data_IF_234816676176
#
_entry.id   IF_234816676176
#
_cell.length_a   1.000
_cell.length_b   1.000
_cell.length_c   1.000
_cell.angle_alpha   90.00
_cell.angle_beta   90.00
_cell.angle_gamma   90.00
#
_symmetry.space_group_name_H-M   'P 1'
#
loop_
_entity.id
_entity.type
_entity.pdbx_description
1 polymer ?
#
# COMPACT_ATOMS: atom_id res chain seq x y z
N UNK A 1 -29.06 5.59 -15.76
CA UNK A 1 -27.57 6.13 -15.47
C UNK A 1 -26.72 4.66 -15.39
N UNK A 2 -26.01 5.09 -16.28
CA UNK A 2 -24.79 3.74 -16.03
C UNK A 2 -24.42 4.14 -14.88
N UNK A 3 -23.93 2.61 -14.40
CA UNK A 3 -23.45 2.08 -13.06
C UNK A 3 -21.82 2.39 -13.40
N UNK A 4 -21.09 3.01 -13.25
CA UNK A 4 -19.50 3.07 -13.02
C UNK A 4 -19.46 2.95 -11.55
N UNK A 5 -18.27 1.98 -11.40
CA UNK A 5 -17.72 1.39 -10.17
C UNK A 5 -16.49 1.48 -10.49
N UNK A 6 -15.43 1.89 -9.41
CA UNK A 6 -13.83 1.71 -9.48
C UNK A 6 -13.78 0.20 -8.80
N UNK A 7 -13.02 -0.91 -9.55
CA UNK A 7 -12.74 -1.98 -8.96
C UNK A 7 -11.22 -1.66 -8.89
N UNK A 8 -10.32 -2.57 -8.13
CA UNK A 8 -9.11 -2.57 -7.70
C UNK A 8 -8.24 -3.51 -8.88
N UNK A 9 -7.57 -3.19 -9.71
CA UNK A 9 -6.57 -3.94 -10.83
C UNK A 9 -5.24 -4.70 -10.11
N UNK A 10 -5.02 -5.63 -9.70
CA UNK A 10 -3.63 -6.27 -9.76
C UNK A 10 -3.13 -6.41 -10.90
N UNK A 11 -1.54 -6.13 -10.96
CA UNK A 11 -0.81 -6.63 -11.90
C UNK A 11 -0.23 -7.50 -11.15
N UNK A 12 -0.38 -8.62 -11.39
CA UNK A 12 0.30 -9.77 -10.85
C UNK A 12 1.55 -10.55 -11.52
N UNK A 13 2.48 -11.44 -10.94
CA UNK A 13 3.81 -12.11 -11.68
C UNK A 13 3.13 -13.70 -10.90
N UNK A 14 3.02 -14.49 -11.66
CA UNK A 14 2.70 -15.91 -11.37
C UNK A 14 3.96 -16.65 -11.69
N UNK A 15 5.13 -16.97 -10.74
CA UNK A 15 6.16 -17.72 -10.81
C UNK A 15 5.68 -19.48 -11.07
N UNK A 16 5.70 -19.94 -11.84
CA UNK A 16 5.30 -21.25 -12.07
C UNK A 16 6.82 -22.55 -12.18
N UNK A 17 7.67 -21.80 -12.41
CA UNK A 17 9.33 -22.63 -12.07
C UNK A 17 10.14 -21.65 -12.38
N UNK A 18 11.58 -21.73 -11.89
CA UNK A 18 12.49 -21.14 -12.04
C UNK A 18 12.88 -20.14 -13.55
N UNK A 19 11.82 -20.80 -14.42
CA UNK A 19 12.31 -20.13 -15.92
C UNK A 19 10.51 -19.52 -16.68
N UNK A 20 9.63 -19.57 -15.82
CA UNK A 20 8.19 -19.45 -16.41
C UNK A 20 7.85 -18.50 -15.20
N UNK A 21 7.87 -17.13 -15.57
CA UNK A 21 7.16 -15.76 -14.70
C UNK A 21 6.31 -15.51 -15.88
N UNK A 22 4.70 -15.20 -15.24
CA UNK A 22 3.36 -14.94 -16.13
C UNK A 22 3.07 -14.10 -15.33
N UNK A 23 3.17 -12.71 -16.42
CA UNK A 23 2.84 -11.27 -15.67
C UNK A 23 1.05 -11.44 -16.25
N UNK A 24 0.51 -11.22 -15.06
CA UNK A 24 -1.17 -11.36 -15.73
C UNK A 24 -1.76 -10.04 -14.72
N UNK A 25 -2.77 -9.05 -15.59
CA UNK A 25 -3.42 -8.41 -15.02
C UNK A 25 -4.78 -8.71 -14.64
N UNK A 26 -5.20 -8.78 -13.72
CA UNK A 26 -6.75 -9.30 -12.81
C UNK A 26 -7.34 -8.16 -11.79
N UNK A 27 -8.68 -8.27 -11.95
CA UNK A 27 -9.07 -7.82 -11.03
C UNK A 27 -8.85 -8.40 -9.55
N UNK A 28 -8.77 -7.78 -8.54
CA UNK A 28 -8.48 -8.44 -6.94
C UNK A 28 -9.70 -10.01 -7.04
N UNK A 29 -10.82 -9.42 -7.15
CA UNK A 29 -11.86 -10.53 -6.94
C UNK A 29 -11.48 -11.61 -8.11
N UNK A 30 -10.56 -11.79 -8.85
CA UNK A 30 -10.19 -12.95 -9.73
C UNK A 30 -9.17 -13.32 -8.47
N UNK A 31 -8.23 -13.17 -7.87
CA UNK A 31 -7.26 -13.52 -7.30
C UNK A 31 -7.55 -14.30 -6.60
N UNK A 32 -8.43 -14.95 -5.62
CA UNK A 32 -8.57 -16.40 -5.12
C UNK A 32 -8.88 -17.54 -6.00
N UNK A 33 -9.17 -17.19 -7.52
CA UNK A 33 -9.30 -18.31 -8.18
C UNK A 33 -8.23 -18.43 -8.63
N UNK A 34 -6.80 -17.58 -9.03
CA UNK A 34 -5.96 -18.05 -9.18
C UNK A 34 -5.04 -18.66 -8.47
N UNK A 35 -5.02 -18.01 -7.21
CA UNK A 35 -4.43 -18.97 -6.05
C UNK A 35 -5.09 -20.45 -5.89
N UNK A 36 -6.33 -20.70 -6.13
CA UNK A 36 -6.47 -22.18 -6.28
C UNK A 36 -5.88 -23.15 -7.12
N UNK A 37 -6.21 -22.25 -8.70
CA UNK A 37 -5.26 -23.00 -9.54
C UNK A 37 -3.91 -23.14 -9.72
N UNK A 38 -3.00 -22.53 -8.97
CA UNK A 38 -1.98 -22.49 -8.80
C UNK A 38 -1.29 -22.79 -7.70
N UNK A 39 -2.07 -23.33 -6.73
CA UNK A 39 -1.67 -23.88 -5.43
C UNK A 39 -0.47 -24.44 -5.22
N UNK A 40 -0.62 -25.40 -6.34
CA UNK A 40 0.91 -26.77 -6.42
C UNK A 40 1.90 -25.89 -6.91
N UNK A 41 2.33 -25.35 -6.41
CA UNK A 41 3.97 -24.53 -6.20
C UNK A 41 4.18 -23.61 -6.92
N UNK A 42 3.32 -22.63 -7.49
CA UNK A 42 3.76 -21.72 -7.91
C UNK A 42 3.72 -20.55 -7.31
N UNK A 43 4.17 -19.50 -7.64
CA UNK A 43 4.20 -18.33 -6.57
C UNK A 43 3.35 -17.09 -6.87
N UNK A 44 2.56 -16.58 -6.26
CA UNK A 44 1.91 -15.07 -7.05
C UNK A 44 2.44 -14.26 -6.07
N UNK A 45 3.11 -13.31 -7.06
CA UNK A 45 3.27 -11.77 -6.42
C UNK A 45 3.04 -10.93 -6.62
N UNK A 46 2.41 -9.77 -6.36
CA UNK A 46 1.14 -8.86 -6.80
C UNK A 46 2.51 -8.01 -6.86
N UNK A 47 2.70 -7.13 -7.85
CA UNK A 47 3.04 -5.92 -8.37
C UNK A 47 2.95 -4.58 -8.56
N UNK A 48 1.70 -4.68 -8.45
CA UNK A 48 1.01 -2.97 -8.45
C UNK A 48 -0.53 -2.90 -8.14
N UNK A 49 -1.56 -2.63 -7.47
CA UNK A 49 -2.59 -2.42 -7.58
C UNK A 49 -2.93 -1.18 -7.48
N UNK A 50 -4.16 -0.81 -8.41
CA UNK A 50 -4.10 0.43 -9.14
C UNK A 50 -6.28 0.52 -9.31
N UNK A 51 -6.93 1.49 -8.78
CA UNK A 51 -7.89 1.95 -8.88
C UNK A 51 -8.26 1.94 -10.44
N UNK A 52 -9.24 0.98 -10.95
CA UNK A 52 -9.68 1.57 -12.74
C UNK A 52 -10.99 1.18 -12.73
N UNK A 53 -11.78 2.11 -13.30
CA UNK A 53 -12.96 2.87 -13.38
C UNK A 53 -13.70 1.79 -14.64
N UNK A 54 -15.16 1.25 -14.24
CA UNK A 54 -15.60 -0.14 -15.03
C UNK A 54 -17.14 0.91 -15.20
N UNK A 55 -17.30 1.40 -16.67
CA UNK A 55 -18.06 1.37 -16.87
C UNK A 55 -19.63 0.77 -17.26
N UNK A 56 -21.24 0.96 -16.83
CA UNK A 56 -21.83 -0.28 -16.83
C UNK A 56 -21.58 -1.52 -16.45
N UNK A 57 -21.07 -1.44 -15.03
CA UNK A 57 -20.75 -2.47 -14.69
C UNK A 57 -22.11 -3.52 -14.10
N UNK A 58 -22.24 -4.64 -14.62
CA UNK A 58 -23.10 -5.89 -14.23
C UNK A 58 -22.24 -6.85 -13.40
N UNK A 59 -22.76 -7.04 -12.49
CA UNK A 59 -22.28 -8.36 -11.69
C UNK A 59 -22.44 -9.91 -12.09
N UNK A 60 -23.90 -9.81 -12.75
CA UNK A 60 -24.02 -10.88 -12.99
C UNK A 60 -23.55 -11.48 -14.37
N UNK A 61 -22.94 -10.32 -15.47
CA UNK A 61 -22.29 -10.66 -16.30
C UNK A 61 -20.77 -10.52 -16.00
N UNK A 62 -20.70 -9.96 -15.08
CA UNK A 62 -18.77 -10.49 -14.54
C UNK A 62 -18.89 -12.06 -14.11
N UNK A 63 -19.81 -12.42 -13.56
CA UNK A 63 -19.45 -13.86 -12.64
C UNK A 63 -20.13 -14.46 -14.06
N UNK A 64 -20.71 -14.08 -15.06
CA UNK A 64 -20.66 -15.13 -16.10
C UNK A 64 -19.50 -15.31 -16.99
N UNK A 65 -19.03 -14.32 -16.97
CA UNK A 65 -17.54 -14.30 -17.75
C UNK A 65 -16.39 -14.61 -17.25
N UNK A 66 -16.47 -14.67 -16.09
CA UNK A 66 -15.29 -15.76 -15.09
C UNK A 66 -15.64 -16.80 -15.14
N UNK A 67 -17.29 -16.88 -15.10
CA UNK A 67 -17.24 -19.21 -15.81
C UNK A 67 -16.81 -19.17 -17.09
N UNK A 68 -16.89 -18.16 -17.76
CA UNK A 68 -16.83 -18.81 -19.47
C UNK A 68 -14.72 -18.30 -19.35
N UNK A 69 -14.67 -17.64 -18.38
CA UNK A 69 -13.16 -17.68 -18.43
C UNK A 69 -12.74 -18.97 -17.45
N UNK A 70 -12.53 -18.95 -16.53
CA UNK A 70 -12.03 -20.06 -15.93
C UNK A 70 -12.71 -21.83 -16.07
N UNK A 71 -13.69 -22.11 -16.55
CA UNK A 71 -14.88 -23.18 -16.35
C UNK A 71 -14.52 -23.55 -17.50
N UNK A 72 -13.93 -22.91 -18.61
CA UNK A 72 -13.72 -24.06 -19.74
C UNK A 72 -12.88 -25.39 -19.29
N UNK A 73 -11.75 -25.47 -18.42
CA UNK A 73 -11.46 -26.60 -17.84
C UNK A 73 -11.65 -26.72 -16.84
N UNK A 74 -11.81 -28.40 -16.25
CA UNK A 74 -12.00 -28.98 -15.20
C UNK A 74 -11.50 -28.41 -13.86
N UNK A 75 -10.15 -28.09 -13.69
CA UNK A 75 -9.23 -27.41 -12.89
C UNK A 75 -9.78 -26.01 -12.56
N UNK A 76 -9.93 -25.06 -13.70
CA UNK A 76 -10.40 -23.79 -13.20
C UNK A 76 -12.14 -23.73 -12.88
N UNK A 77 -12.72 -24.34 -13.04
CA UNK A 77 -14.65 -24.72 -12.95
C UNK A 77 -14.05 -25.45 -11.10
N UNK A 78 -13.07 -26.07 -10.84
CA UNK A 78 -13.04 -26.35 -9.58
C UNK A 78 -12.72 -25.42 -8.74
N UNK A 79 -11.63 -24.82 -9.22
CA UNK A 79 -10.49 -23.67 -8.50
C UNK A 79 -11.84 -22.61 -8.44
N UNK A 80 -12.82 -22.24 -9.39
CA UNK A 80 -13.62 -21.24 -9.05
C UNK A 80 -14.72 -21.53 -8.68
N UNK A 81 -14.90 -22.74 -8.22
CA UNK A 81 -16.01 -23.43 -6.78
C UNK A 81 -15.44 -23.27 -5.76
N UNK A 82 -13.74 -23.21 -5.78
CA UNK A 82 -13.17 -22.81 -4.29
C UNK A 82 -13.38 -21.77 -3.82
N UNK A 83 -12.94 -20.29 -4.45
CA UNK A 83 -12.60 -19.29 -4.56
C UNK A 83 -14.44 -18.96 -4.38
N UNK A 84 -15.14 -19.39 -4.96
CA UNK A 84 -16.80 -18.78 -4.97
C UNK A 84 -17.88 -19.86 -4.81
N UNK A 85 -17.82 -20.65 -3.66
CA UNK A 85 -19.52 -21.07 -2.79
C UNK A 85 -20.55 -21.02 -3.99
N UNK A 86 -20.70 -19.75 -3.68
CA UNK A 86 -22.17 -19.32 -4.96
C UNK A 86 -21.99 -17.72 -5.09
N UNK A 87 -22.83 -17.07 -5.90
CA UNK A 87 -22.74 -15.56 -5.80
C UNK A 87 -22.98 -14.88 -5.47
N UNK A 88 -23.24 -14.90 -4.37
CA UNK A 88 -23.31 -14.22 -2.73
C UNK A 88 -21.87 -14.15 -2.49
N UNK A 89 -21.09 -14.78 -2.64
CA UNK A 89 -19.41 -15.01 -2.00
C UNK A 89 -18.93 -13.97 -3.27
N UNK A 90 -19.15 -14.49 -4.33
CA UNK A 90 -18.72 -13.51 -5.58
C UNK A 90 -18.77 -11.78 -5.46
N UNK A 91 -20.20 -11.85 -5.33
CA UNK A 91 -20.57 -10.04 -4.88
C UNK A 91 -19.93 -9.50 -3.18
N UNK A 92 -19.62 -10.29 -2.85
CA UNK A 92 -19.01 -9.67 -1.42
C UNK A 92 -17.62 -9.64 -1.72
N UNK A 93 -17.04 -10.44 -2.38
CA UNK A 93 -15.45 -10.40 -3.19
C UNK A 93 -15.41 -8.63 -3.72
N UNK A 94 -16.74 -8.70 -5.22
CA UNK A 94 -16.68 -7.36 -5.82
C UNK A 94 -16.49 -5.92 -4.65
N UNK A 95 -17.65 -6.00 -3.97
CA UNK A 95 -18.27 -4.90 -3.21
C UNK A 95 -16.76 -4.86 -2.48
N UNK A 96 -16.11 -5.72 -2.10
CA UNK A 96 -14.20 -5.42 -1.18
C UNK A 96 -13.74 -4.71 -2.22
N UNK A 97 -13.65 -5.28 -3.42
CA UNK A 97 -12.87 -4.51 -4.28
C UNK A 97 -13.06 -3.35 -4.78
N UNK A 98 -14.74 -2.70 -4.52
CA UNK A 98 -15.14 -1.31 -4.67
C UNK A 98 -14.87 -0.74 -3.78
N UNK A 99 -14.79 -1.30 -2.21
CA UNK A 99 -14.24 -0.14 -1.06
C UNK A 99 -12.38 -0.58 -1.15
N UNK A 100 -11.86 -1.28 -1.14
CA UNK A 100 -10.85 -1.28 -1.72
C UNK A 100 -9.44 -0.28 -2.72
N UNK A 101 -10.23 -0.25 -3.63
CA UNK A 101 -10.60 0.67 -4.84
C UNK A 101 -10.65 2.00 -4.22
N UNK A 102 -11.61 2.62 -3.52
CA UNK A 102 -12.33 3.81 -3.42
C UNK A 102 -10.87 4.23 -1.92
N UNK A 103 -10.46 2.97 -1.19
CA UNK A 103 -9.34 3.41 -0.11
C UNK A 103 -7.85 4.10 -0.55
N UNK A 104 -7.94 3.19 -2.10
CA UNK A 104 -6.50 3.37 -2.75
C UNK A 104 -6.66 4.72 -3.67
N UNK A 105 -7.72 4.70 -3.74
CA UNK A 105 -8.22 6.66 -4.87
C UNK A 105 -8.36 7.73 -2.96
N UNK A 106 -8.72 7.07 -2.56
CA UNK A 106 -8.14 7.85 -1.13
C UNK A 106 -6.89 8.24 -0.67
N UNK A 107 -6.26 7.42 -0.92
CA UNK A 107 -4.85 7.68 -0.47
C UNK A 107 -3.66 7.67 -1.95
N UNK A 108 -3.90 9.39 -2.28
CA UNK A 108 -3.66 10.63 -2.67
C UNK A 108 -2.89 11.48 -1.81
N UNK A 109 -2.95 10.84 -0.56
CA UNK A 109 -2.39 10.69 1.02
C UNK A 109 -2.59 9.73 1.36
N UNK A 110 -0.76 9.49 1.92
CA UNK A 110 -0.37 8.22 2.78
C UNK A 110 0.24 7.08 2.05
N UNK A 111 1.54 6.89 1.41
CA UNK A 111 2.11 6.18 1.48
C UNK A 111 2.34 4.54 0.52
N UNK A 112 2.78 4.63 -0.37
CA UNK A 112 3.10 4.28 -0.94
C UNK A 112 4.34 3.39 -0.33
N UNK A 113 4.30 2.35 0.56
CA UNK A 113 5.85 1.64 0.98
C UNK A 113 6.45 0.99 -0.32
N UNK A 114 6.97 1.81 -1.13
CA UNK A 114 8.12 0.83 -1.78
C UNK A 114 9.23 1.40 -0.89
N UNK A 115 9.83 0.10 0.23
CA UNK A 115 10.81 -0.26 0.56
C UNK A 115 12.02 -0.56 -0.28
N UNK A 116 12.78 0.58 -0.57
CA UNK A 116 14.18 0.56 -0.44
C UNK A 116 14.69 1.86 -0.69
N UNK A 117 14.83 2.64 -0.38
CA UNK A 117 15.84 3.80 -0.19
C UNK A 117 15.48 4.72 0.59
N UNK A 118 16.15 4.92 1.83
CA UNK A 118 16.52 6.05 2.72
C UNK A 118 15.27 7.13 3.45
N UNK A 119 14.37 6.40 4.20
CA UNK A 119 13.21 7.30 4.61
C UNK A 119 13.68 7.78 6.01
N UNK A 120 14.43 8.14 6.71
CA UNK A 120 14.59 8.96 8.02
C UNK A 120 13.55 10.52 7.88
N UNK A 121 13.65 10.89 6.49
CA UNK A 121 12.97 12.16 6.50
C UNK A 121 11.55 12.39 7.21
N UNK A 122 10.80 11.69 6.85
CA UNK A 122 9.32 11.09 7.12
C UNK A 122 8.69 11.18 8.69
N UNK A 123 9.64 10.64 9.30
CA UNK A 123 9.76 9.99 10.88
C UNK A 123 10.71 11.56 11.80
N UNK A 124 11.25 12.96 10.46
CA UNK A 124 11.80 13.77 11.68
C UNK A 124 10.58 14.95 10.91
N UNK A 125 9.78 14.63 10.20
CA UNK A 125 8.51 15.80 9.65
C UNK A 125 7.72 15.39 10.69
N UNK A 126 7.63 14.11 11.10
CA UNK A 126 6.77 13.69 11.92
C UNK A 126 6.58 13.88 13.44
N UNK A 127 7.85 13.77 13.73
CA UNK A 127 8.79 14.37 14.97
C UNK A 127 8.40 16.02 15.55
N UNK A 128 8.52 16.51 14.31
CA UNK A 128 8.46 18.47 13.93
C UNK A 128 6.98 18.03 14.28
N UNK A 129 5.75 17.81 13.95
CA UNK A 129 4.90 17.53 14.19
C UNK A 129 4.31 17.59 15.37
N UNK A 130 5.19 17.14 16.49
CA UNK A 130 4.83 17.17 17.90
C UNK A 130 4.95 18.36 18.67
N UNK A 131 4.38 18.11 20.32
CA UNK A 131 4.56 19.22 21.09
C UNK A 131 6.16 19.49 21.41
N UNK A 132 6.14 20.63 22.30
CA UNK A 132 8.00 20.71 22.28
C UNK A 132 8.89 20.15 22.87
N UNK A 133 7.72 19.44 24.25
CA UNK A 133 8.36 18.65 25.33
C UNK A 133 8.65 17.17 24.52
N UNK A 134 7.50 16.71 23.63
CA UNK A 134 7.98 15.31 23.05
C UNK A 134 9.59 15.59 22.19
N UNK A 135 9.70 16.69 21.65
CA UNK A 135 10.58 16.91 20.39
C UNK A 135 11.66 16.90 21.10
N UNK A 136 11.67 17.81 22.56
CA UNK A 136 13.02 17.80 23.83
C UNK A 136 13.39 16.37 23.83
N UNK A 137 12.39 15.40 24.34
CA UNK A 137 12.79 14.61 24.90
C UNK A 137 13.07 13.05 23.67
N UNK A 138 13.01 12.95 22.73
CA UNK A 138 13.57 12.55 21.51
C UNK A 138 14.68 12.94 20.66
N UNK A 139 15.13 14.35 21.08
CA UNK A 139 16.24 14.92 20.54
C UNK A 139 18.03 13.70 20.94
N UNK A 140 18.04 13.80 22.23
CA UNK A 140 18.80 12.71 22.63
C UNK A 140 19.19 11.19 21.85
N UNK A 141 18.16 11.30 21.11
CA UNK A 141 18.23 9.76 20.60
C UNK A 141 18.23 9.81 18.76
N UNK A 142 18.67 11.16 18.18
CA UNK A 142 18.67 11.38 16.76
C UNK A 142 20.37 11.81 16.68
N UNK A 143 20.79 11.29 15.70
CA UNK A 143 21.76 11.90 15.14
C UNK A 143 22.47 13.37 14.67
N UNK A 144 23.68 13.86 14.73
CA UNK A 144 23.16 15.07 14.21
C UNK A 144 22.93 15.48 12.94
N UNK A 145 22.99 14.48 11.86
CA UNK A 145 22.57 14.92 10.19
C UNK A 145 20.94 14.95 11.02
N UNK A 146 20.13 14.00 11.67
CA UNK A 146 18.57 14.54 11.78
C UNK A 146 18.44 15.48 12.59
N UNK A 147 19.49 16.09 13.61
CA UNK A 147 18.77 17.32 14.10
C UNK A 147 19.03 18.22 13.65
N UNK A 148 20.17 18.27 12.45
CA UNK A 148 20.04 19.37 11.57
C UNK A 148 18.77 19.18 10.65
N UNK A 149 18.14 18.26 9.96
CA UNK A 149 17.42 18.63 9.04
C UNK A 149 15.82 18.66 9.86
N UNK A 150 15.61 18.20 11.18
CA UNK A 150 14.75 19.10 12.04
C UNK A 150 14.79 20.48 11.96
N UNK A 151 16.41 20.80 12.42
CA UNK A 151 16.17 22.41 12.52
C UNK A 151 16.24 22.70 11.40
N UNK A 152 15.97 22.44 9.92
CA UNK A 152 15.25 22.90 8.56
C UNK A 152 14.01 23.02 8.78
N UNK A 153 13.42 21.47 9.03
CA UNK A 153 12.25 21.69 8.97
C UNK A 153 11.45 22.87 10.03
N UNK A 154 12.35 22.99 10.93
CA UNK A 154 11.63 23.80 11.96
C UNK A 154 11.74 25.26 11.51
N UNK A 155 12.94 25.41 10.58
CA UNK A 155 12.66 26.65 10.68
C UNK A 155 12.03 27.09 9.20
N UNK A 156 11.82 26.34 8.66
CA UNK A 156 10.36 26.05 7.38
C UNK A 156 9.10 26.45 7.74
N UNK A 157 8.42 26.35 8.79
CA UNK A 157 7.39 26.66 9.58
C UNK A 157 6.75 28.20 9.45
N UNK A 158 5.74 28.22 9.20
CA UNK A 158 4.87 29.83 9.11
C UNK A 158 5.31 30.40 10.66
N UNK A 159 5.55 29.68 11.41
CA UNK A 159 5.87 30.11 13.09
C UNK A 159 6.85 28.94 13.47
N UNK A 160 7.73 29.62 13.68
CA UNK A 160 8.80 28.70 13.91
C UNK A 160 9.30 28.86 15.53
N UNK A 161 9.06 27.57 16.19
CA UNK A 161 9.32 27.20 17.71
C UNK A 161 10.34 27.65 18.36
N UNK A 162 11.02 28.65 18.83
CA UNK A 162 11.94 28.88 19.30
C UNK A 162 12.47 28.37 20.10
N UNK A 163 11.69 27.36 20.84
CA UNK A 163 12.33 26.28 22.28
C UNK A 163 12.47 25.01 21.23
N UNK A 164 12.23 24.99 20.33
CA UNK A 164 12.21 23.92 19.57
C UNK A 164 13.95 24.00 18.97
N UNK A 165 14.21 25.36 18.45
CA UNK A 165 15.31 25.45 17.82
C UNK A 165 16.42 25.83 19.28
N UNK A 166 16.12 26.61 20.00
CA UNK A 166 17.43 26.30 21.19
C UNK A 166 17.36 25.36 21.26
N UNK A 167 16.33 23.60 21.74
CA UNK A 167 16.87 22.58 22.29
C UNK A 167 17.58 22.10 21.25
N UNK A 168 17.58 22.13 19.81
CA UNK A 168 17.99 21.54 18.63
C UNK A 168 19.39 21.92 19.07
N UNK A 169 19.62 23.53 18.85
CA UNK A 169 21.09 23.51 19.32
C UNK A 169 21.81 23.40 20.28
N UNK A 170 21.32 23.20 21.13
CA UNK A 170 21.58 22.38 22.46
C UNK A 170 21.95 21.21 22.23
N UNK A 171 21.26 20.15 21.84
CA UNK A 171 21.73 18.87 21.93
C UNK A 171 23.06 18.87 20.40
N UNK A 172 23.10 19.94 19.11
CA UNK A 172 24.15 19.69 18.47
C UNK A 172 25.26 20.55 19.07
N UNK A 173 25.23 21.44 19.80
CA UNK A 173 26.17 22.12 20.88
C UNK A 173 26.52 21.34 22.07
N UNK A 174 26.33 20.56 22.45
CA UNK A 174 26.15 19.58 23.84
C UNK A 174 27.72 18.20 23.57
N UNK A 175 27.15 18.03 22.42
CA UNK A 175 28.62 16.87 21.58
C UNK A 175 29.70 17.29 21.46
N UNK A 176 30.27 18.61 21.58
CA UNK A 176 31.28 19.19 21.48
C UNK A 176 31.84 19.62 23.07
N UNK A 177 31.66 19.02 24.19
CA UNK A 177 32.02 19.56 25.54
C UNK A 177 31.97 18.37 26.46
N UNK A 178 32.32 17.21 26.73
CA UNK A 178 32.50 16.54 26.98
C UNK A 178 34.63 16.01 26.91
N UNK A 179 35.25 17.19 27.32
CA UNK A 179 36.29 17.25 27.80
C UNK A 179 36.96 15.76 28.60
N UNK A 180 37.32 14.82 28.37
CA UNK A 180 38.29 14.05 29.31
C UNK A 180 39.70 13.32 28.30
#
# INVERSE_FOLDING_TARGET
MAKTVSLLLLTLVIDRDATTKLPVQVFDYELPVLEELFADGAVITEVKSEPFEVHNFDEAEVFAGLKNKYGSTTEGAEALKAAYRNERAFSKAVAASIAAAKTSSSAEHFEAEDEEEDDQSDDLEALAGKTVAEIEAALDNLTDEDLHELAVIENAREKPRKGVLDAIAAALGDQGSETV
#
